data_IF_003530940440
#
_entry.id   IF_003530940440
#
_cell.length_a   1.000
_cell.length_b   1.000
_cell.length_c   1.000
_cell.angle_alpha   90.00
_cell.angle_beta   90.00
_cell.angle_gamma   90.00
#
_symmetry.space_group_name_H-M   'P 1'
#
loop_
_entity.id
_entity.type
_entity.pdbx_description
1 polymer ?
#
# COMPACT_ATOMS: atom_id res chain seq x y z
N UNK A 1 11.41 -43.75 -34.78
CA UNK A 1 11.65 -42.37 -35.09
C UNK A 1 11.09 -41.36 -33.87
N UNK A 2 12.26 -41.62 -32.95
CA UNK A 2 11.58 -40.34 -31.94
C UNK A 2 10.95 -39.18 -31.99
N UNK A 3 9.63 -38.61 -31.24
CA UNK A 3 9.39 -37.49 -32.11
C UNK A 3 9.64 -36.49 -30.98
N UNK A 4 10.58 -35.85 -31.52
CA UNK A 4 11.31 -34.60 -30.57
C UNK A 4 10.46 -33.27 -30.73
N UNK A 5 10.46 -32.24 -29.83
CA UNK A 5 9.89 -31.10 -29.43
C UNK A 5 8.41 -30.73 -29.31
N UNK A 6 7.56 -30.98 -29.16
CA UNK A 6 6.34 -30.69 -28.57
C UNK A 6 5.93 -30.84 -27.21
N UNK A 7 6.82 -30.87 -26.81
CA UNK A 7 6.90 -31.07 -24.96
C UNK A 7 7.48 -29.95 -24.35
N UNK A 8 9.02 -29.72 -25.03
CA UNK A 8 10.04 -28.98 -24.55
C UNK A 8 9.63 -26.87 -25.09
N UNK A 9 9.06 -27.09 -25.94
CA UNK A 9 8.57 -25.45 -26.26
C UNK A 9 7.31 -25.50 -26.02
N UNK A 10 6.67 -26.30 -25.51
CA UNK A 10 4.58 -26.16 -24.14
C UNK A 10 5.65 -25.97 -23.05
N UNK A 11 7.02 -26.32 -22.82
CA UNK A 11 7.41 -26.46 -21.35
C UNK A 11 8.00 -25.04 -21.10
N UNK A 12 8.66 -24.23 -22.03
CA UNK A 12 9.29 -22.48 -22.28
C UNK A 12 8.38 -22.27 -22.36
N UNK A 13 7.14 -21.65 -23.40
CA UNK A 13 5.88 -21.35 -23.22
C UNK A 13 5.41 -20.97 -21.71
N UNK A 14 5.10 -21.70 -20.94
CA UNK A 14 4.73 -21.93 -19.87
C UNK A 14 5.92 -21.05 -19.00
N UNK A 15 6.89 -21.56 -18.77
CA UNK A 15 8.39 -20.80 -17.92
C UNK A 15 7.83 -19.07 -18.48
N UNK A 16 7.80 -18.79 -19.26
CA UNK A 16 7.87 -17.30 -20.27
C UNK A 16 6.39 -16.69 -19.44
N UNK A 17 5.35 -17.46 -19.48
CA UNK A 17 4.37 -17.26 -19.19
C UNK A 17 4.10 -16.46 -17.72
N UNK A 18 4.55 -17.71 -16.73
CA UNK A 18 4.72 -17.79 -15.44
C UNK A 18 6.05 -16.46 -14.91
N UNK A 19 6.94 -16.52 -15.62
CA UNK A 19 7.35 -15.23 -15.37
C UNK A 19 7.25 -13.82 -16.01
N UNK A 20 6.37 -14.10 -16.87
CA UNK A 20 5.49 -12.38 -17.36
C UNK A 20 4.62 -12.06 -15.99
N UNK A 21 3.54 -13.12 -15.65
CA UNK A 21 2.57 -13.38 -14.82
C UNK A 21 3.21 -12.83 -13.47
N UNK A 22 4.32 -13.33 -13.20
CA UNK A 22 4.82 -13.15 -12.01
C UNK A 22 5.48 -11.33 -11.96
N UNK A 23 6.10 -10.99 -12.84
CA UNK A 23 6.76 -9.63 -13.00
C UNK A 23 5.50 -8.45 -13.00
N UNK A 24 4.17 -8.91 -13.30
CA UNK A 24 3.19 -8.55 -13.56
C UNK A 24 2.53 -7.93 -12.30
N UNK A 25 2.88 -9.25 -11.52
CA UNK A 25 1.93 -9.74 -10.35
C UNK A 25 3.24 -8.55 -9.14
N UNK A 26 4.33 -8.34 -9.13
CA UNK A 26 5.55 -7.68 -8.46
C UNK A 26 5.10 -6.67 -8.28
N UNK A 27 4.95 -6.29 -10.11
CA UNK A 27 4.80 -4.26 -9.76
C UNK A 27 3.51 -3.71 -9.84
N UNK A 28 2.66 -4.55 -9.42
CA UNK A 28 1.29 -4.19 -8.24
C UNK A 28 1.34 -4.05 -7.54
N UNK A 29 1.77 -4.99 -7.12
CA UNK A 29 2.94 -5.12 -5.16
C UNK A 29 3.54 -4.14 -4.72
N UNK A 30 4.34 -3.23 -5.28
CA UNK A 30 5.75 -2.90 -5.62
C UNK A 30 4.61 -1.52 -5.75
N UNK A 31 3.98 -0.86 -6.58
CA UNK A 31 3.09 -0.13 -6.37
C UNK A 31 2.03 0.55 -5.32
N UNK A 32 1.32 -0.67 -4.55
CA UNK A 32 0.83 -0.77 -3.47
C UNK A 32 2.20 -0.22 -2.14
N UNK A 33 3.22 -0.86 -2.26
CA UNK A 33 3.91 -0.69 -0.98
C UNK A 33 4.20 1.10 -0.84
N UNK A 34 5.02 1.39 -2.37
CA UNK A 34 4.62 2.72 -2.61
C UNK A 34 3.31 4.09 -2.04
N UNK A 35 2.42 3.02 -2.33
CA UNK A 35 1.05 3.87 -2.03
C UNK A 35 0.85 4.02 -0.31
N UNK A 36 1.39 2.71 0.46
CA UNK A 36 1.83 2.66 1.78
C UNK A 36 2.26 3.61 2.08
N UNK A 37 3.83 3.98 1.60
CA UNK A 37 4.38 4.35 2.10
C UNK A 37 4.33 5.92 1.99
N UNK A 38 3.79 6.34 0.89
CA UNK A 38 2.60 7.66 0.88
C UNK A 38 1.83 7.88 1.97
N UNK A 39 1.08 7.41 1.92
CA UNK A 39 0.12 7.46 3.06
C UNK A 39 0.87 7.56 4.49
N UNK A 40 1.61 7.11 5.01
CA UNK A 40 2.23 6.88 6.18
C UNK A 40 3.24 8.37 6.42
N UNK A 41 3.38 9.00 5.06
CA UNK A 41 4.15 10.34 4.80
C UNK A 41 2.97 11.16 5.09
N UNK A 42 1.90 11.14 4.59
CA UNK A 42 0.65 12.08 4.96
C UNK A 42 0.50 11.61 6.34
N UNK A 43 0.41 10.95 7.06
CA UNK A 43 0.09 11.09 8.56
C UNK A 43 0.86 12.00 9.36
N UNK A 44 2.48 11.80 9.06
CA UNK A 44 3.62 12.08 9.39
C UNK A 44 3.06 13.81 9.35
N UNK A 45 3.16 14.42 7.93
CA UNK A 45 2.44 15.52 7.61
C UNK A 45 1.52 16.51 8.40
N UNK A 46 0.17 15.59 8.40
CA UNK A 46 -0.88 15.82 9.17
C UNK A 46 -0.93 15.94 10.87
N UNK A 47 0.04 15.23 11.34
CA UNK A 47 0.77 15.62 12.95
C UNK A 47 1.29 16.37 12.94
N UNK A 48 2.19 17.20 11.86
CA UNK A 48 3.22 18.14 11.91
C UNK A 48 2.38 19.77 12.05
N UNK A 49 1.38 19.89 10.90
CA UNK A 49 0.70 20.87 10.63
C UNK A 49 -0.45 21.04 12.09
N UNK A 50 -0.98 19.94 12.21
CA UNK A 50 -1.83 19.89 13.83
C UNK A 50 -0.70 20.65 15.24
N UNK A 51 0.17 20.37 15.29
CA UNK A 51 1.39 20.75 16.14
C UNK A 51 1.39 22.05 15.86
N UNK A 52 1.94 22.47 14.64
CA UNK A 52 1.83 24.02 14.19
C UNK A 52 0.60 24.85 14.80
N UNK A 53 -0.56 24.28 13.85
CA UNK A 53 -1.84 25.31 13.89
C UNK A 53 -2.29 25.45 15.45
N UNK A 54 -2.33 24.36 16.54
CA UNK A 54 -2.58 24.21 17.75
C UNK A 54 -2.03 24.77 18.74
N UNK A 55 -0.78 25.16 18.65
CA UNK A 55 0.10 26.18 19.53
C UNK A 55 -0.32 27.25 19.65
N UNK A 56 -0.80 28.47 18.47
CA UNK A 56 -1.02 29.77 19.04
C UNK A 56 -2.40 29.60 19.89
N UNK A 57 -3.26 28.31 20.10
CA UNK A 57 -4.52 28.33 20.28
C UNK A 57 -4.37 27.84 21.77
N UNK A 58 -3.55 26.62 21.98
CA UNK A 58 -2.79 26.57 23.19
C UNK A 58 -2.46 27.65 24.13
N UNK A 59 -1.25 28.65 23.54
CA UNK A 59 -0.97 29.85 24.35
C UNK A 59 -1.99 30.55 24.76
N UNK A 60 -3.28 30.63 23.78
CA UNK A 60 -4.52 31.67 24.08
C UNK A 60 -5.32 31.20 25.17
N UNK A 61 -5.03 29.82 26.06
CA UNK A 61 -5.97 29.05 26.55
C UNK A 61 -7.21 28.64 25.86
N UNK A 62 -7.17 28.28 24.56
CA UNK A 62 -8.85 28.29 23.78
C UNK A 62 -8.77 26.99 23.71
N UNK A 63 -9.02 26.54 24.88
CA UNK A 63 -9.29 24.63 24.89
C UNK A 63 -10.32 24.36 24.21
N UNK A 64 -11.04 24.79 23.66
CA UNK A 64 -12.56 24.43 22.79
C UNK A 64 -12.02 23.90 21.17
N UNK A 65 -11.33 25.03 21.08
CA UNK A 65 -10.53 25.53 19.49
C UNK A 65 -9.32 24.01 19.20
N UNK A 66 -8.60 23.82 20.43
CA UNK A 66 -7.77 22.91 20.61
C UNK A 66 -8.32 21.53 20.61
N UNK A 67 -9.06 21.01 21.39
CA UNK A 67 -10.19 19.88 21.12
C UNK A 67 -10.77 19.69 19.76
N UNK A 68 -11.01 20.77 19.48
CA UNK A 68 -12.07 20.37 17.93
C UNK A 68 -10.78 19.88 16.67
N UNK A 69 -9.63 21.04 16.87
CA UNK A 69 -8.54 20.92 15.83
C UNK A 69 -7.90 19.25 15.88
N UNK A 70 -7.85 18.92 17.34
CA UNK A 70 -7.75 16.81 17.54
C UNK A 70 -8.30 15.94 17.27
N UNK A 71 -9.59 16.55 17.01
CA UNK A 71 -10.70 15.16 16.89
C UNK A 71 -10.76 15.32 15.39
N UNK A 72 -10.18 16.67 14.83
CA UNK A 72 -10.52 17.01 13.33
C UNK A 72 -8.98 16.42 12.77
N UNK A 73 -8.19 16.20 13.16
CA UNK A 73 -6.59 15.91 12.47
C UNK A 73 -6.52 14.29 13.16
N UNK A 74 -7.17 13.50 14.33
CA UNK A 74 -7.48 12.28 14.46
C UNK A 74 -8.16 11.80 13.59
N UNK A 75 -9.74 12.06 13.09
CA UNK A 75 -10.17 11.73 11.81
C UNK A 75 -9.60 11.58 10.58
N UNK A 76 -9.02 12.56 10.25
CA UNK A 76 -8.55 12.57 9.24
C UNK A 76 -6.99 11.41 9.01
N UNK A 77 -6.25 11.16 10.89
CA UNK A 77 -5.03 10.17 10.33
C UNK A 77 -5.77 8.59 10.40
N UNK A 78 -7.10 8.52 11.19
CA UNK A 78 -7.88 7.44 10.82
C UNK A 78 -8.35 6.68 9.64
N UNK A 79 -8.90 7.90 9.25
CA UNK A 79 -9.33 7.54 7.57
C UNK A 79 -7.94 7.01 6.90
N UNK A 80 -6.56 8.01 6.87
CA UNK A 80 -5.52 7.57 6.04
C UNK A 80 -5.04 6.05 6.24
N UNK A 81 -5.34 5.44 8.00
CA UNK A 81 -4.53 4.54 8.41
C UNK A 81 -5.43 3.48 7.36
N UNK A 82 -6.89 3.69 7.66
CA UNK A 82 -8.43 2.75 6.99
C UNK A 82 -7.71 2.59 5.55
N UNK A 83 -7.24 3.45 4.92
CA UNK A 83 -6.81 3.15 3.39
C UNK A 83 -5.05 2.20 3.28
N UNK A 84 -4.46 2.44 4.66
CA UNK A 84 -3.33 1.97 4.64
C UNK A 84 -3.80 0.21 4.98
N UNK A 85 -4.79 0.14 5.63
CA UNK A 85 -4.96 -1.15 6.15
C UNK A 85 -5.85 -1.66 4.63
N UNK A 86 -6.18 -1.25 3.66
CA UNK A 86 -6.70 -1.64 2.79
C UNK A 86 -5.27 -1.91 1.95
N UNK A 87 -4.66 -1.15 1.73
CA UNK A 87 -3.82 -1.30 0.44
C UNK A 87 -2.94 -2.58 0.94
N UNK A 88 -2.23 -3.08 2.61
CA UNK A 88 -1.67 -4.09 2.91
C UNK A 88 -2.68 -5.21 2.51
N UNK A 89 -3.96 -5.28 2.57
CA UNK A 89 -4.96 -6.35 2.42
C UNK A 89 -4.93 -7.01 0.63
N UNK A 90 -4.61 -5.95 0.24
CA UNK A 90 -4.21 -5.76 -1.65
C UNK A 90 -2.75 -6.63 -1.66
N UNK A 91 -1.60 -6.14 -1.11
CA UNK A 91 -0.60 -6.69 -0.84
C UNK A 91 -0.42 -8.02 -0.77
N UNK A 92 -1.07 -8.59 0.36
CA UNK A 92 -0.85 -9.88 0.72
C UNK A 92 -1.76 -10.56 -0.23
N UNK A 93 -3.29 -10.30 -0.84
CA UNK A 93 -3.45 -11.03 -2.10
C UNK A 93 -2.73 -11.28 -3.00
N UNK A 94 -2.08 -10.34 -3.54
CA UNK A 94 -1.17 -10.03 -4.71
C UNK A 94 -0.15 -10.96 -4.28
N UNK A 95 0.74 -11.33 -2.61
CA UNK A 95 1.39 -12.40 -2.66
C UNK A 95 1.01 -13.90 -2.68
N UNK A 96 -0.03 -14.01 -2.17
CA UNK A 96 -0.80 -15.38 -2.14
C UNK A 96 -1.28 -15.13 -4.13
N UNK A 97 -1.21 -14.69 -4.47
CA UNK A 97 -1.25 -15.20 -6.09
C UNK A 97 0.22 -15.43 -7.15
N UNK A 98 0.85 -14.65 -6.48
CA UNK A 98 2.72 -14.77 -6.95
C UNK A 98 2.82 -16.37 -6.65
N UNK A 99 2.48 -16.81 -5.31
CA UNK A 99 2.23 -17.94 -4.94
C UNK A 99 1.90 -19.07 -5.61
N UNK A 100 0.56 -18.84 -6.07
CA UNK A 100 -0.02 -19.38 -6.91
C UNK A 100 0.03 -19.37 -8.29
N UNK A 101 1.26 -18.73 -8.69
CA UNK A 101 1.49 -19.05 -9.88
C UNK A 101 2.28 -19.79 -10.44
N UNK A 102 3.48 -20.12 -9.17
CA UNK A 102 4.57 -21.07 -9.20
C UNK A 102 4.16 -22.71 -9.37
N UNK A 103 3.26 -22.42 -8.66
CA UNK A 103 2.52 -24.04 -8.38
C UNK A 103 2.28 -24.61 -8.88
#
# INVERSE_FOLDING_TARGET
MAAPNTDWWATIQSAAYTAAETTRLLSLRTAKQAEVMYHERQIQLTKESFGKDVFQHMEANNAATVQQMFADAKSAIDGIKATIAKCNEDIEELTKQMAAVGS
#
